data_IF_206682715136
#
_entry.id   IF_206682715136
#
_cell.length_a   1.000
_cell.length_b   1.000
_cell.length_c   1.000
_cell.angle_alpha   90.00
_cell.angle_beta   90.00
_cell.angle_gamma   90.00
#
_symmetry.space_group_name_H-M   'P 1'
#
loop_
_entity.id
_entity.type
_entity.pdbx_description
1 polymer ?
#
# COMPACT_ATOMS: atom_id res chain seq x y z
N UNK A 1 -23.75 18.56 21.46
CA UNK A 1 -23.32 16.59 21.00
C UNK A 1 -21.82 17.17 22.12
N UNK A 2 -22.00 16.35 23.23
CA UNK A 2 -20.66 16.16 24.19
C UNK A 2 -20.21 15.22 23.72
N UNK A 3 -18.89 15.24 23.09
CA UNK A 3 -17.63 14.11 23.17
C UNK A 3 -18.25 12.56 23.76
N UNK A 4 -18.92 12.44 24.98
CA UNK A 4 -19.12 11.40 25.52
C UNK A 4 -20.38 10.48 24.96
N UNK A 5 -20.63 11.24 23.70
CA UNK A 5 -21.71 10.86 23.34
C UNK A 5 -21.94 9.84 21.60
N UNK A 6 -20.44 9.84 21.41
CA UNK A 6 -20.43 9.09 19.99
C UNK A 6 -20.23 7.92 20.46
N UNK A 7 -21.13 6.62 20.09
CA UNK A 7 -20.30 5.19 19.86
C UNK A 7 -19.57 5.15 18.63
N UNK A 8 -18.86 4.28 18.01
CA UNK A 8 -18.18 3.80 16.96
C UNK A 8 -18.82 2.58 16.65
N UNK A 9 -19.24 2.08 15.63
CA UNK A 9 -19.53 0.56 15.11
C UNK A 9 -18.11 -0.45 14.56
N UNK A 10 -17.46 0.70 14.16
CA UNK A 10 -15.79 0.52 13.62
C UNK A 10 -15.30 2.03 13.51
N UNK A 11 -13.74 1.56 13.92
CA UNK A 11 -12.64 2.46 14.11
C UNK A 11 -11.76 2.01 13.57
N UNK A 12 -11.08 2.83 12.00
CA UNK A 12 -9.69 2.21 12.33
C UNK A 12 -8.68 3.36 12.16
N UNK A 13 -7.37 2.79 12.55
CA UNK A 13 -6.08 3.46 12.74
C UNK A 13 -5.33 3.52 11.78
N UNK A 14 -5.22 2.84 11.01
CA UNK A 14 -4.45 2.29 9.85
C UNK A 14 -4.90 1.91 8.82
N UNK A 15 -4.46 2.69 7.58
CA UNK A 15 -5.14 2.28 6.35
C UNK A 15 -5.15 0.77 5.77
N UNK A 16 -4.20 -0.03 6.48
CA UNK A 16 -4.69 -1.61 6.22
C UNK A 16 -5.73 -2.59 6.93
N UNK A 17 -6.55 -1.60 7.63
CA UNK A 17 -7.59 -2.25 8.30
C UNK A 17 -8.62 -1.87 7.54
N UNK A 18 -8.95 -1.72 6.66
CA UNK A 18 -9.68 -1.79 5.64
C UNK A 18 -10.02 -3.15 4.89
N UNK A 19 -9.34 -3.91 5.15
CA UNK A 19 -9.14 -5.50 5.02
C UNK A 19 -10.35 -5.87 6.24
N UNK A 20 -10.10 -5.73 7.57
CA UNK A 20 -11.33 -5.61 8.61
C UNK A 20 -12.54 -5.12 8.22
N UNK A 21 -12.60 -3.62 7.90
CA UNK A 21 -13.74 -3.08 7.59
C UNK A 21 -14.55 -3.75 6.25
N UNK A 22 -13.94 -4.03 5.34
CA UNK A 22 -14.71 -4.82 4.34
C UNK A 22 -15.28 -6.32 4.84
N UNK A 23 -14.81 -6.72 5.32
CA UNK A 23 -15.35 -7.96 6.19
C UNK A 23 -16.66 -7.66 7.21
N UNK A 24 -16.02 -6.54 8.23
CA UNK A 24 -17.24 -6.44 8.97
C UNK A 24 -18.29 -5.90 8.32
N UNK A 25 -18.22 -5.26 7.44
CA UNK A 25 -19.44 -4.36 6.57
C UNK A 25 -19.91 -5.69 5.63
N UNK A 26 -20.30 -6.58 4.90
CA UNK A 26 -20.21 -7.23 4.05
C UNK A 26 -20.81 -7.22 2.98
N UNK A 27 -21.87 -6.79 3.14
CA UNK A 27 -23.12 -6.12 2.22
C UNK A 27 -22.88 -4.69 0.90
N UNK A 28 -22.15 -4.88 0.23
CA UNK A 28 -21.53 -3.77 -0.85
C UNK A 28 -20.66 -3.23 -0.45
N UNK A 29 -20.00 -3.46 0.31
CA UNK A 29 -18.74 -2.87 0.86
C UNK A 29 -17.59 -2.54 -0.06
N UNK A 30 -17.46 -1.30 -0.48
CA UNK A 30 -15.70 -1.01 -1.35
C UNK A 30 -15.27 -0.45 -0.62
N UNK A 31 -13.96 -0.53 -0.89
CA UNK A 31 -12.75 0.57 -0.26
C UNK A 31 -11.37 0.41 -1.22
N UNK A 32 -10.65 0.55 -0.65
CA UNK A 32 -9.34 0.51 -1.43
C UNK A 32 -8.23 0.63 -0.46
N UNK A 33 -6.83 0.16 -0.86
CA UNK A 33 -5.78 -0.32 -0.01
C UNK A 33 -4.42 -0.38 -1.26
N UNK A 34 -3.54 -0.13 -0.43
CA UNK A 34 -2.36 -0.52 -1.02
C UNK A 34 -1.77 -1.69 -1.68
N UNK A 35 -1.66 -2.15 -2.91
CA UNK A 35 -1.53 -3.30 -3.33
C UNK A 35 -0.24 -4.26 -2.41
N UNK A 36 0.55 -3.94 -2.17
CA UNK A 36 1.63 -4.68 -1.30
C UNK A 36 1.24 -5.27 0.32
N UNK A 37 -0.45 -4.48 0.64
CA UNK A 37 -0.84 -5.21 1.63
C UNK A 37 -2.24 -6.09 0.92
N UNK A 38 -2.58 -6.01 -0.08
CA UNK A 38 -3.96 -6.71 -0.42
C UNK A 38 -3.51 -8.01 -0.88
N UNK A 39 -1.94 -8.66 -1.69
CA UNK A 39 -1.52 -9.49 -1.76
C UNK A 39 -1.34 -10.58 -0.69
N UNK A 40 -1.51 -10.36 0.21
CA UNK A 40 -1.37 -11.44 1.56
C UNK A 40 -3.02 -11.77 1.59
N UNK A 41 -3.86 -11.00 1.39
CA UNK A 41 -5.29 -11.26 2.10
C UNK A 41 -6.34 -11.85 0.65
N UNK A 42 -6.12 -13.34 0.54
CA UNK A 42 -6.67 -13.93 -0.66
C UNK A 42 -8.02 -14.16 -0.49
N UNK A 43 -8.80 -13.91 1.25
CA UNK A 43 -10.22 -13.55 1.33
C UNK A 43 -11.11 -12.46 0.75
N UNK A 44 -10.00 -11.32 0.50
CA UNK A 44 -10.73 -10.29 -0.30
C UNK A 44 -10.48 -10.18 -1.97
N UNK A 45 -11.91 -9.95 -2.40
CA UNK A 45 -11.68 -9.60 -3.69
C UNK A 45 -11.25 -7.92 -4.37
N UNK A 46 -10.70 -8.27 -4.80
CA UNK A 46 -9.89 -7.31 -5.66
C UNK A 46 -10.83 -6.60 -7.21
N UNK A 47 -11.01 -5.65 -6.97
CA UNK A 47 -11.73 -5.58 -8.38
C UNK A 47 -10.98 -4.83 -9.29
N UNK A 48 -11.30 -5.24 -11.05
CA UNK A 48 -10.65 -4.90 -12.08
C UNK A 48 -11.08 -3.47 -12.25
N UNK A 49 -10.00 -2.33 -12.55
CA UNK A 49 -10.50 -1.11 -13.26
C UNK A 49 -10.12 -0.81 -14.73
N UNK A 50 -11.07 -0.77 -15.61
CA UNK A 50 -11.21 -1.02 -16.76
C UNK A 50 -10.56 -2.01 -17.79
N UNK A 51 -11.00 -3.49 -16.76
CA UNK A 51 -10.31 -5.11 -17.01
C UNK A 51 -9.10 -4.80 -16.70
N UNK A 52 -8.46 -3.92 -16.21
CA UNK A 52 -6.63 -4.09 -15.38
C UNK A 52 -6.53 -4.38 -14.05
N UNK A 53 -6.15 -5.16 -13.77
CA UNK A 53 -5.63 -5.79 -12.41
C UNK A 53 -4.29 -4.86 -12.09
N UNK A 54 -4.46 -4.98 -10.91
CA UNK A 54 -3.36 -3.36 -10.11
C UNK A 54 -1.63 -4.20 -10.26
N UNK A 55 -1.48 -4.85 -11.21
CA UNK A 55 0.06 -5.63 -11.34
C UNK A 55 0.48 -5.64 -12.83
N UNK A 56 -1.02 -5.09 -13.61
CA UNK A 56 -1.02 -4.99 -15.00
C UNK A 56 0.40 -3.85 -14.89
N UNK A 57 1.43 -3.43 -15.90
CA UNK A 57 2.30 -2.40 -16.25
C UNK A 57 1.38 -1.02 -16.47
N UNK A 58 0.00 -0.97 -17.62
CA UNK A 58 -0.63 0.42 -18.03
C UNK A 58 -1.35 0.64 -16.93
N UNK A 59 -1.46 0.26 -15.38
CA UNK A 59 -2.67 0.41 -14.17
C UNK A 59 -2.35 1.86 -14.14
N UNK A 60 -3.43 2.47 -13.81
CA UNK A 60 -3.63 4.15 -13.82
C UNK A 60 -3.36 4.15 -12.86
N UNK A 61 -3.47 4.12 -11.37
CA UNK A 61 -3.68 4.10 -9.94
C UNK A 61 -2.22 3.71 -9.03
N UNK A 62 -1.39 4.33 -9.32
CA UNK A 62 -0.10 4.18 -8.25
C UNK A 62 0.30 5.40 -7.54
N UNK A 63 1.23 5.26 -6.47
CA UNK A 63 2.11 6.01 -6.60
C UNK A 63 3.08 5.89 -6.11
N UNK A 64 4.20 6.69 -6.22
CA UNK A 64 5.70 6.55 -5.89
C UNK A 64 5.78 6.84 -4.52
N UNK A 65 6.49 5.58 -3.63
CA UNK A 65 7.44 5.78 -2.72
C UNK A 65 8.71 6.17 -2.14
N UNK A 66 8.78 8.26 -1.39
CA UNK A 66 9.69 8.95 -1.68
C UNK A 66 10.70 8.56 -0.42
N UNK A 67 12.12 8.77 -0.91
CA UNK A 67 12.53 8.80 0.78
C UNK A 67 13.05 10.40 0.77
N UNK A 68 12.20 10.55 1.44
CA UNK A 68 12.50 12.14 1.81
C UNK A 68 13.25 12.64 2.61
N UNK A 69 14.32 13.10 2.38
CA UNK A 69 15.81 13.15 3.49
C UNK A 69 15.96 15.12 3.43
N UNK A 70 17.19 15.38 4.76
CA UNK A 70 16.72 16.60 4.85
C UNK A 70 17.86 17.32 4.67
N UNK A 71 18.89 16.31 4.33
CA UNK A 71 20.18 16.94 3.22
C UNK A 71 20.64 15.71 2.32
N UNK A 72 21.65 16.20 1.39
CA UNK A 72 21.80 14.83 0.28
C UNK A 72 22.37 13.64 1.43
N UNK A 73 22.53 12.71 0.95
CA UNK A 73 22.38 11.32 1.59
C UNK A 73 23.95 11.12 2.10
N UNK A 74 24.52 10.86 2.70
CA UNK A 74 25.85 10.56 2.70
C UNK A 74 25.98 9.17 3.79
N UNK A 75 27.01 8.30 3.78
CA UNK A 75 27.30 7.30 5.23
C UNK A 75 26.38 5.90 4.70
N UNK A 76 26.20 5.88 5.82
CA UNK A 76 24.82 4.75 5.67
C UNK A 76 23.70 4.68 5.42
N UNK A 77 23.02 6.16 5.35
CA UNK A 77 22.29 6.72 4.52
C UNK A 77 22.02 6.44 2.89
N UNK A 78 23.07 6.80 2.22
CA UNK A 78 23.47 6.56 0.90
C UNK A 78 23.65 5.04 0.78
N UNK A 79 23.98 4.05 1.57
CA UNK A 79 24.56 2.99 1.10
C UNK A 79 23.00 2.27 1.62
N UNK A 80 22.23 2.91 2.34
CA UNK A 80 20.61 2.06 2.20
C UNK A 80 20.24 2.09 1.23
N UNK A 81 19.84 3.76 0.66
CA UNK A 81 18.96 3.99 -0.49
C UNK A 81 19.68 3.11 -1.83
N UNK A 82 21.04 3.17 -1.88
CA UNK A 82 21.58 2.80 -2.91
C UNK A 82 21.14 0.79 -2.66
N UNK A 83 21.23 0.68 -2.00
CA UNK A 83 20.58 -0.92 -1.85
C UNK A 83 19.01 -1.06 -2.14
N UNK A 84 18.29 -0.16 -2.20
CA UNK A 84 16.92 -0.25 -2.10
C UNK A 84 16.91 -0.13 -3.70
N UNK A 85 17.83 0.49 -4.58
CA UNK A 85 18.05 0.32 -6.46
C UNK A 85 19.09 -0.41 -6.55
N UNK A 86 19.64 -1.04 -5.30
CA UNK A 86 20.22 -2.66 -6.18
C UNK A 86 19.58 -3.79 -6.47
N UNK A 87 19.57 -4.60 -7.21
CA UNK A 87 18.76 -6.07 -7.75
C UNK A 87 18.41 -6.95 -6.50
N UNK A 88 18.79 -6.92 -5.56
CA UNK A 88 18.18 -7.63 -4.08
C UNK A 88 17.32 -6.41 -3.76
N UNK A 89 17.32 -5.14 -3.43
CA UNK A 89 16.46 -4.22 -3.58
C UNK A 89 15.35 -4.69 -4.43
N UNK A 90 15.25 -4.48 -5.76
CA UNK A 90 14.33 -4.64 -6.89
C UNK A 90 13.83 -5.95 -6.34
N UNK A 91 14.22 -6.93 -5.91
CA UNK A 91 13.91 -7.98 -5.67
C UNK A 91 12.80 -8.15 -4.39
N UNK A 92 13.13 -7.27 -3.52
CA UNK A 92 12.24 -7.50 -2.24
C UNK A 92 11.41 -6.73 -2.48
N UNK A 93 11.42 -5.34 -3.56
CA UNK A 93 10.42 -4.99 -3.31
C UNK A 93 9.40 -5.47 -4.71
N UNK A 94 9.13 -6.39 -5.84
CA UNK A 94 8.62 -7.34 -6.03
C UNK A 94 7.71 -8.36 -5.65
N UNK A 95 8.80 -9.08 -4.78
CA UNK A 95 7.89 -9.92 -3.82
C UNK A 95 7.12 -9.07 -2.99
N UNK A 96 6.77 -8.18 -2.78
CA UNK A 96 5.92 -7.40 -1.69
C UNK A 96 4.90 -6.71 -2.78
N UNK A 97 5.07 -7.17 -3.96
CA UNK A 97 3.73 -6.42 -4.89
C UNK A 97 4.11 -5.59 -5.00
N UNK A 98 4.81 -4.56 -5.33
CA UNK A 98 5.27 -2.78 -5.71
C UNK A 98 6.31 -3.72 -6.92
N UNK A 99 6.65 -2.06 -8.08
CA UNK A 99 6.89 -1.88 -9.13
C UNK A 99 7.98 -1.25 -8.60
N UNK A 100 9.22 -1.69 -9.05
CA UNK A 100 10.66 -0.87 -8.47
C UNK A 100 10.73 0.32 -9.82
N UNK A 101 11.07 1.28 -9.06
CA UNK A 101 11.51 2.60 -10.36
C UNK A 101 13.13 2.60 -10.71
N UNK A 102 13.13 3.22 -11.87
CA UNK A 102 15.04 3.20 -12.21
C UNK A 102 15.15 4.39 -11.45
N UNK A 103 16.71 4.33 -11.49
CA UNK A 103 17.64 5.55 -10.67
C UNK A 103 17.70 6.63 -11.46
#
# INVERSE_FOLDING_TARGET
MKRKDIAHDFMAYDSTMVIEAVKHFPCGTVSFISQGAAMHHKDIKTIKIDGLSPNDEDYPYFQVFYFITKKEPDGNLKKFIDFAYSEEGKKIIRTNGMVPISR
#
